data_IF_915483892698
#
_entry.id   IF_915483892698
#
_cell.length_a   1.000
_cell.length_b   1.000
_cell.length_c   1.000
_cell.angle_alpha   90.00
_cell.angle_beta   90.00
_cell.angle_gamma   90.00
#
_symmetry.space_group_name_H-M   'P 1'
#
loop_
_entity.id
_entity.type
_entity.pdbx_description
1 polymer ?
2 non-polymer ?
3 non-polymer ?
4 non-polymer ?
5 water ?
#
# COMPACT_ATOMS: atom_id res chain seq x y z
N UNK A 1 -14.52 6.42 -5.23
CA UNK A 1 -14.24 5.47 -4.12
C UNK A 1 -14.09 4.04 -4.62
N UNK A 2 -13.28 3.25 -3.92
CA UNK A 2 -13.16 1.81 -4.19
C UNK A 2 -13.61 1.02 -2.96
N UNK A 3 -14.05 -0.22 -3.18
CA UNK A 3 -14.59 -1.04 -2.09
C UNK A 3 -14.11 -2.48 -2.11
N UNK A 4 -14.02 -3.08 -0.93
CA UNK A 4 -13.72 -4.51 -0.81
C UNK A 4 -14.46 -5.12 0.39
N UNK A 5 -15.11 -6.25 0.14
CA UNK A 5 -15.86 -6.95 1.17
C UNK A 5 -15.22 -8.29 1.49
N UNK A 6 -14.87 -8.50 2.76
CA UNK A 6 -14.26 -9.76 3.18
C UNK A 6 -15.28 -10.91 3.22
N UNK A 7 -16.56 -10.58 3.41
CA UNK A 7 -17.60 -11.60 3.40
C UNK A 7 -17.80 -12.14 1.97
N UNK A 8 -17.43 -13.41 1.80
CA UNK A 8 -17.54 -14.07 0.50
C UNK A 8 -16.35 -13.82 -0.42
N UNK A 9 -15.31 -13.17 0.12
CA UNK A 9 -14.11 -12.84 -0.65
C UNK A 9 -13.35 -14.09 -1.12
N UNK A 10 -12.79 -14.00 -2.33
CA UNK A 10 -11.96 -15.05 -2.89
C UNK A 10 -10.84 -14.43 -3.72
N UNK A 11 -9.90 -15.23 -4.25
CA UNK A 11 -8.84 -14.62 -5.06
C UNK A 11 -9.36 -13.71 -6.19
N UNK A 12 -10.52 -14.05 -6.75
CA UNK A 12 -11.13 -13.28 -7.84
C UNK A 12 -11.61 -11.90 -7.38
N UNK A 13 -12.42 -11.86 -6.32
CA UNK A 13 -12.96 -10.60 -5.82
C UNK A 13 -11.88 -9.67 -5.26
N UNK A 14 -10.84 -10.26 -4.65
CA UNK A 14 -9.69 -9.49 -4.21
C UNK A 14 -8.94 -8.89 -5.39
N UNK A 15 -8.78 -9.70 -6.44
CA UNK A 15 -8.15 -9.24 -7.69
C UNK A 15 -8.90 -8.08 -8.31
N UNK A 16 -10.23 -8.16 -8.26
CA UNK A 16 -11.10 -7.08 -8.72
C UNK A 16 -10.88 -5.79 -7.94
N UNK A 17 -10.76 -5.92 -6.61
CA UNK A 17 -10.50 -4.78 -5.73
C UNK A 17 -9.16 -4.08 -6.01
N UNK A 18 -8.11 -4.88 -6.20
CA UNK A 18 -6.78 -4.34 -6.46
C UNK A 18 -6.73 -3.65 -7.83
N UNK A 19 -7.43 -4.22 -8.81
CA UNK A 19 -7.62 -3.59 -10.12
C UNK A 19 -8.31 -2.22 -9.97
N UNK A 20 -9.41 -2.20 -9.20
CA UNK A 20 -10.14 -0.96 -8.92
C UNK A 20 -9.26 0.09 -8.24
N UNK A 21 -8.46 -0.35 -7.27
CA UNK A 21 -7.54 0.52 -6.54
C UNK A 21 -6.54 1.18 -7.48
N UNK A 22 -5.90 0.37 -8.34
CA UNK A 22 -4.97 0.87 -9.35
C UNK A 22 -5.64 1.86 -10.29
N UNK A 23 -6.83 1.50 -10.77
CA UNK A 23 -7.59 2.32 -11.73
C UNK A 23 -8.08 3.65 -11.17
N UNK A 24 -8.18 3.72 -9.85
CA UNK A 24 -8.60 4.94 -9.17
C UNK A 24 -7.46 5.95 -9.00
N UNK A 25 -6.24 5.53 -9.27
CA UNK A 25 -5.08 6.42 -9.16
C UNK A 25 -4.83 7.12 -10.51
N UNK A 26 -4.86 8.46 -10.51
CA UNK A 26 -4.73 9.20 -11.77
C UNK A 26 -3.31 9.19 -12.33
N UNK A 27 -3.21 9.14 -13.66
CA UNK A 27 -1.95 9.29 -14.38
C UNK A 27 -2.21 9.95 -15.74
N UNK A 28 -1.21 10.67 -16.25
CA UNK A 28 -1.31 11.23 -17.60
C UNK A 28 -0.27 10.64 -18.55
N UNK A 29 0.78 10.02 -17.99
CA UNK A 29 1.78 9.30 -18.77
C UNK A 29 1.92 7.86 -18.29
N UNK A 30 2.43 7.02 -19.17
CA UNK A 30 3.00 5.74 -18.79
C UNK A 30 4.49 5.79 -19.12
N UNK A 31 5.31 5.22 -18.24
CA UNK A 31 6.75 5.10 -18.50
C UNK A 31 7.07 3.62 -18.59
N UNK A 32 7.60 3.22 -19.75
CA UNK A 32 7.80 1.81 -20.08
C UNK A 32 6.52 1.01 -19.83
N UNK A 33 5.40 1.59 -20.24
CA UNK A 33 4.06 1.00 -20.16
C UNK A 33 3.50 0.86 -18.74
N UNK A 34 4.14 1.53 -17.78
CA UNK A 34 3.69 1.53 -16.39
C UNK A 34 3.16 2.91 -16.02
N UNK A 35 1.92 2.99 -15.51
CA UNK A 35 1.33 4.26 -15.11
C UNK A 35 2.25 5.05 -14.17
N UNK A 36 2.46 6.32 -14.50
CA UNK A 36 3.28 7.22 -13.70
C UNK A 36 2.39 8.08 -12.82
N UNK A 37 2.52 7.92 -11.51
CA UNK A 37 1.73 8.69 -10.55
C UNK A 37 2.08 10.19 -10.67
N UNK A 38 1.09 11.03 -10.42
CA UNK A 38 1.22 12.47 -10.61
C UNK A 38 2.15 13.12 -9.59
N UNK A 39 2.85 14.20 -9.98
CA UNK A 39 3.68 14.94 -9.04
C UNK A 39 2.86 15.49 -7.86
N UNK A 40 1.68 16.02 -8.17
CA UNK A 40 0.81 16.63 -7.17
C UNK A 40 -0.65 16.68 -7.61
N UNK A 41 -1.55 16.67 -6.64
CA UNK A 41 -2.97 16.91 -6.84
C UNK A 41 -3.39 17.88 -5.72
N UNK A 42 -4.22 18.86 -6.07
CA UNK A 42 -4.63 19.88 -5.10
C UNK A 42 -6.03 19.68 -4.56
N UNK A 43 -6.19 19.96 -3.27
CA UNK A 43 -7.48 19.86 -2.60
C UNK A 43 -7.82 18.45 -2.15
N UNK A 44 -9.12 18.18 -2.07
CA UNK A 44 -9.63 16.88 -1.62
C UNK A 44 -9.42 15.77 -2.65
N UNK A 45 -9.19 16.16 -3.91
CA UNK A 45 -8.97 15.21 -5.00
C UNK A 45 -7.69 14.40 -4.86
N UNK A 46 -6.84 14.80 -3.92
CA UNK A 46 -5.60 14.11 -3.63
C UNK A 46 -5.81 12.76 -2.95
N UNK A 47 -6.99 12.58 -2.35
CA UNK A 47 -7.23 11.42 -1.48
C UNK A 47 -8.32 10.49 -1.99
N UNK A 48 -7.94 9.23 -2.18
CA UNK A 48 -8.90 8.17 -2.49
C UNK A 48 -9.43 7.56 -1.20
N UNK A 49 -10.73 7.29 -1.18
CA UNK A 49 -11.35 6.62 -0.06
C UNK A 49 -11.61 5.15 -0.39
N UNK A 50 -11.00 4.26 0.40
CA UNK A 50 -11.24 2.82 0.29
C UNK A 50 -12.24 2.41 1.35
N UNK A 51 -13.35 1.80 0.93
CA UNK A 51 -14.33 1.26 1.86
C UNK A 51 -14.09 -0.23 2.05
N UNK A 52 -13.63 -0.60 3.24
CA UNK A 52 -13.33 -1.99 3.55
C UNK A 52 -14.30 -2.53 4.58
N UNK A 53 -14.83 -3.72 4.29
CA UNK A 53 -15.80 -4.36 5.16
C UNK A 53 -15.25 -5.68 5.67
N UNK A 54 -15.24 -5.84 6.99
CA UNK A 54 -14.86 -7.11 7.58
C UNK A 54 -15.94 -8.16 7.32
N UNK A 55 -15.65 -9.41 7.67
CA UNK A 55 -16.56 -10.51 7.41
C UNK A 55 -17.98 -10.26 7.96
N UNK A 56 -18.06 -9.59 9.10
CA UNK A 56 -19.34 -9.30 9.75
C UNK A 56 -20.04 -8.07 9.16
N UNK A 57 -19.41 -7.41 8.19
CA UNK A 57 -20.03 -6.28 7.49
C UNK A 57 -19.75 -4.92 8.12
N UNK A 58 -18.96 -4.90 9.18
CA UNK A 58 -18.49 -3.66 9.78
C UNK A 58 -17.48 -3.00 8.85
N UNK A 59 -17.41 -1.67 8.88
CA UNK A 59 -16.62 -0.94 7.89
C UNK A 59 -15.67 0.12 8.43
N UNK A 60 -14.54 0.25 7.74
CA UNK A 60 -13.67 1.41 7.87
C UNK A 60 -13.48 2.05 6.51
N UNK A 61 -13.29 3.37 6.49
CA UNK A 61 -12.92 4.08 5.27
C UNK A 61 -11.49 4.54 5.42
N UNK A 62 -10.65 4.14 4.46
CA UNK A 62 -9.22 4.44 4.51
C UNK A 62 -8.88 5.51 3.49
N UNK A 63 -8.18 6.56 3.93
CA UNK A 63 -7.77 7.65 3.03
C UNK A 63 -6.37 7.40 2.50
N UNK A 64 -6.24 7.41 1.17
CA UNK A 64 -5.00 7.11 0.48
C UNK A 64 -4.58 8.29 -0.41
N UNK A 65 -3.35 8.77 -0.24
CA UNK A 65 -2.80 9.82 -1.11
C UNK A 65 -2.57 9.23 -2.49
N UNK A 66 -3.25 9.76 -3.50
CA UNK A 66 -3.24 9.18 -4.86
C UNK A 66 -1.92 9.38 -5.63
N UNK A 67 -1.05 10.24 -5.11
CA UNK A 67 0.25 10.51 -5.75
C UNK A 67 1.32 9.50 -5.32
N UNK A 68 1.11 8.79 -4.22
CA UNK A 68 2.13 7.89 -3.68
C UNK A 68 1.61 6.59 -3.07
N UNK A 69 0.28 6.43 -3.07
CA UNK A 69 -0.42 5.28 -2.47
C UNK A 69 -0.54 5.31 -0.94
N UNK A 70 0.07 6.33 -0.43
CA UNK A 70 0.27 6.31 1.02
C UNK A 70 -1.06 6.48 1.75
N UNK A 71 -1.35 5.57 2.66
CA UNK A 71 -2.53 5.66 3.51
C UNK A 71 -2.25 6.60 4.67
N UNK A 72 -2.99 7.70 4.74
CA UNK A 72 -2.75 8.72 5.75
C UNK A 72 -3.55 8.52 7.03
N UNK A 73 -4.76 7.97 6.89
CA UNK A 73 -5.64 7.80 8.05
C UNK A 73 -6.87 7.02 7.64
N UNK A 74 -7.80 6.88 8.58
CA UNK A 74 -9.01 6.11 8.35
C UNK A 74 -10.13 6.56 9.28
N UNK A 75 -11.36 6.22 8.91
CA UNK A 75 -12.53 6.51 9.72
C UNK A 75 -13.17 5.21 10.21
N UNK A 76 -13.40 5.13 11.51
CA UNK A 76 -14.09 4.00 12.12
C UNK A 76 -15.26 4.52 12.94
N UNK A 77 -16.47 4.15 12.51
CA UNK A 77 -17.73 4.77 12.98
C UNK A 77 -17.69 6.30 12.89
N UNK A 78 -17.51 6.96 14.04
CA UNK A 78 -17.54 8.43 14.09
C UNK A 78 -16.19 9.03 14.50
N UNK A 79 -15.17 8.19 14.58
CA UNK A 79 -13.82 8.64 14.96
C UNK A 79 -12.86 8.50 13.79
N UNK A 80 -12.12 9.56 13.51
CA UNK A 80 -11.05 9.52 12.52
C UNK A 80 -9.70 9.33 13.19
N UNK A 81 -8.79 8.66 12.48
CA UNK A 81 -7.44 8.40 12.98
C UNK A 81 -6.45 8.75 11.88
N UNK A 82 -5.42 9.50 12.24
CA UNK A 82 -4.37 9.87 11.28
C UNK A 82 -3.01 9.61 11.86
N UNK A 83 -2.06 9.29 10.99
CA UNK A 83 -0.67 9.12 11.38
C UNK A 83 -0.09 10.44 11.90
N UNK A 84 0.89 10.34 12.78
CA UNK A 84 1.54 11.50 13.35
C UNK A 84 2.66 11.97 12.41
N UNK A 85 2.20 12.66 11.30
CA UNK A 85 3.23 13.11 10.32
C UNK A 85 2.64 14.26 9.53
N UNK A 86 3.37 15.22 9.02
CA UNK A 86 2.77 16.41 8.39
C UNK A 86 1.81 16.12 7.23
N UNK A 87 2.13 15.14 6.40
CA UNK A 87 1.28 14.76 5.26
C UNK A 87 -0.10 14.27 5.70
N UNK A 88 -0.15 13.56 6.83
CA UNK A 88 -1.41 13.07 7.39
C UNK A 88 -2.24 14.18 8.05
N UNK A 89 -1.57 15.12 8.73
CA UNK A 89 -2.27 16.27 9.29
C UNK A 89 -2.89 17.11 8.16
N UNK A 90 -2.15 17.25 7.07
CA UNK A 90 -2.69 17.91 5.87
C UNK A 90 -3.91 17.16 5.33
N UNK A 91 -3.83 15.83 5.28
CA UNK A 91 -4.96 15.00 4.86
C UNK A 91 -6.18 15.23 5.73
N UNK A 92 -5.96 15.42 7.03
CA UNK A 92 -7.04 15.62 8.00
C UNK A 92 -7.85 16.90 7.71
N UNK A 93 -7.31 17.77 6.86
CA UNK A 93 -8.01 18.98 6.46
C UNK A 93 -9.08 18.71 5.39
N UNK A 94 -8.99 17.56 4.72
CA UNK A 94 -9.86 17.27 3.58
C UNK A 94 -10.80 16.07 3.72
N UNK A 95 -10.38 15.08 4.51
CA UNK A 95 -11.16 13.85 4.66
C UNK A 95 -11.70 13.64 6.08
N UNK A 96 -12.84 12.97 6.17
CA UNK A 96 -13.48 12.60 7.46
C UNK A 96 -13.73 13.81 8.36
N UNK A 97 -14.02 14.95 7.74
CA UNK A 97 -14.25 16.19 8.48
C UNK A 97 -15.50 16.13 9.36
N UNK A 98 -16.45 15.27 8.99
CA UNK A 98 -17.68 15.11 9.76
C UNK A 98 -17.57 14.11 10.92
N UNK A 99 -16.35 13.59 11.16
CA UNK A 99 -16.10 12.73 12.32
C UNK A 99 -16.28 13.51 13.62
N UNK A 100 -16.87 12.87 14.62
CA UNK A 100 -17.12 13.53 15.91
C UNK A 100 -15.84 13.87 16.67
N UNK A 101 -14.83 13.00 16.57
CA UNK A 101 -13.51 13.28 17.14
C UNK A 101 -12.39 12.78 16.22
N UNK A 102 -11.22 13.37 16.36
CA UNK A 102 -10.04 12.98 15.60
C UNK A 102 -8.91 12.58 16.53
N UNK A 103 -8.41 11.37 16.36
CA UNK A 103 -7.28 10.88 17.13
C UNK A 103 -6.05 10.84 16.25
N UNK A 104 -4.97 11.47 16.70
CA UNK A 104 -3.68 11.31 16.04
C UNK A 104 -3.00 10.10 16.66
N UNK A 105 -2.69 9.11 15.82
CA UNK A 105 -1.96 7.93 16.25
C UNK A 105 -0.57 8.33 16.74
N UNK A 106 -0.04 7.64 17.76
CA UNK A 106 1.25 7.99 18.34
C UNK A 106 2.45 7.42 17.56
N UNK A 107 2.34 7.44 16.24
CA UNK A 107 3.42 7.05 15.32
C UNK A 107 3.13 7.59 13.94
N UNK A 108 4.19 7.73 13.14
CA UNK A 108 4.03 8.02 11.71
C UNK A 108 3.68 6.73 10.97
N UNK A 109 3.49 6.84 9.66
CA UNK A 109 3.09 5.71 8.84
C UNK A 109 4.21 4.87 8.27
N UNK A 110 5.43 5.24 8.58
CA UNK A 110 6.65 4.58 8.22
C UNK A 110 6.81 3.18 8.85
N UNK A 111 7.32 2.20 8.15
CA UNK A 111 7.63 0.94 8.79
C UNK A 111 8.61 1.14 9.94
N UNK A 112 9.66 1.90 9.69
CA UNK A 112 10.67 2.18 10.71
C UNK A 112 10.02 2.70 11.98
N UNK A 113 8.70 2.86 11.95
CA UNK A 113 7.96 3.35 13.12
C UNK A 113 6.81 2.43 13.51
N UNK A 114 6.11 1.89 12.52
CA UNK A 114 5.01 0.96 12.77
C UNK A 114 5.49 -0.35 13.39
N UNK A 115 6.64 -0.85 12.93
CA UNK A 115 7.21 -2.10 13.45
C UNK A 115 7.63 -1.94 14.91
N UNK A 116 8.15 -0.77 15.26
CA UNK A 116 8.51 -0.45 16.64
C UNK A 116 7.27 -0.43 17.53
N UNK A 117 6.23 0.28 17.09
CA UNK A 117 4.96 0.36 17.83
C UNK A 117 4.28 -0.99 17.98
N UNK A 118 4.32 -1.80 16.92
CA UNK A 118 3.69 -3.14 16.93
C UNK A 118 4.47 -4.15 17.76
N UNK A 119 5.76 -3.88 17.96
CA UNK A 119 6.64 -4.76 18.74
C UNK A 119 7.20 -5.92 17.93
N UNK A 120 7.08 -5.84 16.61
CA UNK A 120 7.58 -6.89 15.73
C UNK A 120 7.82 -6.41 14.29
N UNK A 121 8.85 -6.97 13.62
CA UNK A 121 9.08 -6.67 12.22
C UNK A 121 8.01 -7.37 11.39
N UNK A 122 7.74 -6.89 10.19
CA UNK A 122 6.67 -7.51 9.42
C UNK A 122 7.06 -8.84 8.78
N UNK A 123 8.33 -9.23 8.90
CA UNK A 123 8.76 -10.59 8.58
C UNK A 123 8.03 -11.62 9.44
N UNK A 124 7.58 -11.18 10.60
CA UNK A 124 6.94 -12.07 11.58
C UNK A 124 5.43 -11.89 11.70
N UNK A 125 4.86 -10.97 10.91
CA UNK A 125 3.42 -10.73 10.92
C UNK A 125 2.76 -11.41 9.72
N UNK A 126 1.93 -12.44 9.96
CA UNK A 126 1.22 -13.11 8.88
C UNK A 126 0.27 -12.14 8.16
N UNK A 127 0.23 -12.25 6.84
CA UNK A 127 -0.69 -11.45 6.03
C UNK A 127 -1.54 -12.36 5.16
N UNK A 128 -2.60 -11.80 4.60
CA UNK A 128 -3.55 -12.56 3.82
C UNK A 128 -4.92 -11.95 4.01
N UNK A 129 -5.93 -12.57 3.43
CA UNK A 129 -7.29 -12.06 3.55
C UNK A 129 -7.85 -12.22 4.98
N UNK A 130 -7.60 -13.37 5.63
CA UNK A 130 -8.04 -13.46 7.03
C UNK A 130 -7.39 -12.40 7.92
N UNK A 131 -6.09 -12.13 7.71
CA UNK A 131 -5.38 -11.09 8.46
C UNK A 131 -5.97 -9.70 8.21
N UNK A 132 -6.41 -9.45 6.97
CA UNK A 132 -7.05 -8.19 6.62
C UNK A 132 -8.39 -8.03 7.33
N UNK A 133 -9.18 -9.10 7.37
CA UNK A 133 -10.42 -9.14 8.14
C UNK A 133 -10.17 -8.75 9.61
N UNK A 134 -9.12 -9.34 10.18
CA UNK A 134 -8.68 -9.04 11.55
C UNK A 134 -8.27 -7.59 11.73
N UNK A 135 -7.49 -7.09 10.76
CA UNK A 135 -6.99 -5.72 10.78
C UNK A 135 -8.15 -4.73 10.83
N UNK A 136 -9.13 -4.92 9.94
CA UNK A 136 -10.32 -4.08 9.90
C UNK A 136 -11.00 -4.07 11.27
N UNK A 137 -11.24 -5.25 11.83
CA UNK A 137 -11.88 -5.39 13.15
C UNK A 137 -11.11 -4.65 14.24
N UNK A 138 -9.78 -4.81 14.25
CA UNK A 138 -8.90 -4.15 15.21
C UNK A 138 -9.02 -2.63 15.14
N UNK A 139 -9.00 -2.09 13.92
CA UNK A 139 -9.04 -0.64 13.73
C UNK A 139 -10.38 0.00 14.10
N UNK A 140 -11.42 -0.83 14.24
CA UNK A 140 -12.75 -0.35 14.64
C UNK A 140 -12.79 0.16 16.07
N UNK A 141 -11.93 -0.38 16.94
CA UNK A 141 -11.83 0.07 18.33
C UNK A 141 -10.40 0.39 18.71
N UNK A 142 -10.18 1.66 19.04
CA UNK A 142 -8.85 2.20 19.25
C UNK A 142 -8.02 1.41 20.25
N UNK A 143 -6.80 1.07 19.81
CA UNK A 143 -5.80 0.35 20.59
C UNK A 143 -4.53 0.56 19.78
N UNK A 144 -3.70 1.52 20.18
CA UNK A 144 -2.57 1.98 19.35
C UNK A 144 -1.52 0.90 19.04
N UNK A 145 -1.21 0.06 20.03
CA UNK A 145 -0.29 -1.07 19.82
C UNK A 145 -0.85 -2.07 18.81
N UNK A 146 -2.10 -2.49 19.01
CA UNK A 146 -2.76 -3.44 18.10
C UNK A 146 -2.95 -2.82 16.71
N UNK A 147 -3.29 -1.54 16.69
CA UNK A 147 -3.49 -0.81 15.43
C UNK A 147 -2.23 -0.76 14.57
N UNK A 148 -1.05 -0.66 15.19
CA UNK A 148 0.20 -0.66 14.43
C UNK A 148 0.37 -1.94 13.60
N UNK A 149 0.12 -3.08 14.23
CA UNK A 149 0.17 -4.38 13.55
C UNK A 149 -0.91 -4.49 12.48
N UNK A 150 -2.11 -4.00 12.82
CA UNK A 150 -3.23 -3.98 11.89
C UNK A 150 -2.90 -3.15 10.65
N UNK A 151 -2.26 -2.00 10.86
CA UNK A 151 -1.89 -1.10 9.78
C UNK A 151 -0.79 -1.68 8.90
N UNK A 152 0.16 -2.40 9.49
CA UNK A 152 1.16 -3.14 8.71
C UNK A 152 0.50 -4.15 7.77
N UNK A 153 -0.53 -4.84 8.26
CA UNK A 153 -1.31 -5.78 7.44
C UNK A 153 -2.09 -5.04 6.34
N UNK A 154 -2.74 -3.93 6.73
CA UNK A 154 -3.57 -3.16 5.82
C UNK A 154 -2.75 -2.59 4.65
N UNK A 155 -1.63 -1.95 4.99
CA UNK A 155 -0.75 -1.33 3.99
C UNK A 155 -0.28 -2.34 2.94
N UNK A 156 0.16 -3.51 3.40
CA UNK A 156 0.69 -4.55 2.54
C UNK A 156 -0.37 -5.23 1.67
N UNK A 157 -1.57 -5.41 2.22
CA UNK A 157 -2.65 -6.09 1.49
C UNK A 157 -3.45 -5.17 0.56
N UNK A 158 -3.22 -3.86 0.66
CA UNK A 158 -3.87 -2.92 -0.24
C UNK A 158 -2.83 -2.22 -1.12
N UNK A 159 -2.18 -1.21 -0.57
CA UNK A 159 -1.18 -0.43 -1.29
C UNK A 159 -0.08 -1.26 -1.94
N UNK A 160 0.58 -2.14 -1.19
CA UNK A 160 1.71 -2.89 -1.76
C UNK A 160 1.25 -3.83 -2.89
N UNK A 161 0.06 -4.39 -2.71
CA UNK A 161 -0.56 -5.26 -3.72
C UNK A 161 -0.90 -4.48 -4.99
N UNK A 162 -1.34 -3.23 -4.83
CA UNK A 162 -1.62 -2.36 -5.96
C UNK A 162 -0.35 -2.05 -6.75
N UNK A 163 0.76 -1.87 -6.05
CA UNK A 163 2.03 -1.52 -6.68
C UNK A 163 2.71 -2.69 -7.39
N UNK A 164 2.60 -3.89 -6.83
CA UNK A 164 3.30 -5.05 -7.37
C UNK A 164 2.35 -6.22 -7.61
N UNK A 165 2.34 -6.71 -8.85
CA UNK A 165 1.54 -7.86 -9.23
C UNK A 165 1.91 -9.09 -8.39
N UNK A 166 3.21 -9.25 -8.13
CA UNK A 166 3.69 -10.35 -7.29
C UNK A 166 3.08 -10.34 -5.89
N UNK A 167 2.95 -9.14 -5.31
CA UNK A 167 2.38 -9.01 -3.96
C UNK A 167 0.87 -9.31 -3.97
N UNK A 168 0.17 -8.83 -4.99
CA UNK A 168 -1.25 -9.19 -5.19
C UNK A 168 -1.45 -10.70 -5.22
N UNK A 169 -0.61 -11.39 -6.00
CA UNK A 169 -0.65 -12.85 -6.11
C UNK A 169 -0.32 -13.55 -4.79
N UNK A 170 0.64 -12.98 -4.04
CA UNK A 170 1.00 -13.46 -2.70
C UNK A 170 -0.23 -13.48 -1.79
N UNK A 171 -1.02 -12.40 -1.84
CA UNK A 171 -2.21 -12.27 -1.01
C UNK A 171 -3.33 -13.20 -1.50
N UNK A 172 -3.45 -13.34 -2.83
CA UNK A 172 -4.42 -14.28 -3.41
C UNK A 172 -4.15 -15.72 -2.96
N UNK A 173 -2.87 -16.07 -2.83
CA UNK A 173 -2.47 -17.37 -2.30
C UNK A 173 -2.83 -17.51 -0.82
N UNK A 174 -2.94 -16.38 -0.14
CA UNK A 174 -3.29 -16.34 1.27
C UNK A 174 -4.75 -15.96 1.49
N UNK A 175 -5.62 -16.39 0.57
CA UNK A 175 -7.03 -16.04 0.63
C UNK A 175 -7.74 -16.63 1.85
N UNK A 176 -7.31 -17.83 2.25
CA UNK A 176 -8.00 -18.57 3.31
C UNK A 176 -7.04 -19.05 4.41
N UNK A 177 -5.77 -18.68 4.28
CA UNK A 177 -4.74 -19.00 5.26
C UNK A 177 -3.67 -17.92 5.26
N UNK A 178 -3.46 -17.27 6.40
CA UNK A 178 -2.42 -16.27 6.54
C UNK A 178 -1.04 -16.91 6.52
N UNK A 179 -0.08 -16.15 6.00
CA UNK A 179 1.32 -16.54 6.07
C UNK A 179 2.16 -15.27 6.05
N UNK A 180 3.26 -15.29 6.80
CA UNK A 180 4.21 -14.17 6.76
C UNK A 180 4.65 -13.91 5.32
N UNK A 181 4.92 -12.64 4.96
CA UNK A 181 5.32 -12.34 3.59
C UNK A 181 6.66 -12.99 3.23
N UNK A 182 6.81 -13.39 1.97
CA UNK A 182 8.08 -13.90 1.48
C UNK A 182 9.15 -12.81 1.54
N UNK A 183 10.41 -13.21 1.58
CA UNK A 183 11.53 -12.26 1.56
C UNK A 183 11.44 -11.35 0.33
N UNK A 184 11.01 -11.92 -0.79
CA UNK A 184 10.82 -11.20 -2.03
C UNK A 184 9.79 -10.07 -1.88
N UNK A 185 8.69 -10.37 -1.18
CA UNK A 185 7.66 -9.38 -0.89
C UNK A 185 8.23 -8.18 -0.12
N UNK A 186 8.95 -8.46 0.97
CA UNK A 186 9.61 -7.42 1.78
C UNK A 186 10.57 -6.59 0.93
N UNK A 187 11.35 -7.28 0.10
CA UNK A 187 12.33 -6.66 -0.78
C UNK A 187 11.67 -5.65 -1.73
N UNK A 188 10.57 -6.06 -2.36
CA UNK A 188 9.84 -5.20 -3.29
C UNK A 188 9.26 -3.97 -2.61
N UNK A 189 8.67 -4.17 -1.43
CA UNK A 189 8.11 -3.07 -0.64
C UNK A 189 9.18 -2.03 -0.36
N UNK A 190 10.35 -2.48 0.08
CA UNK A 190 11.47 -1.61 0.40
C UNK A 190 12.08 -0.92 -0.83
N UNK A 191 11.88 -1.51 -2.01
CA UNK A 191 12.51 -1.02 -3.23
C UNK A 191 11.61 -0.20 -4.16
N UNK A 192 10.36 0.02 -3.75
CA UNK A 192 9.39 0.67 -4.64
C UNK A 192 9.83 2.04 -5.13
N UNK A 193 10.25 2.90 -4.20
CA UNK A 193 10.74 4.23 -4.55
C UNK A 193 11.98 4.15 -5.41
N UNK A 194 12.91 3.29 -5.03
CA UNK A 194 14.14 3.04 -5.79
C UNK A 194 13.86 2.60 -7.21
N UNK A 195 13.01 1.58 -7.36
CA UNK A 195 12.63 1.06 -8.67
C UNK A 195 11.91 2.12 -9.52
N UNK A 196 10.99 2.85 -8.89
CA UNK A 196 10.27 3.93 -9.56
C UNK A 196 11.23 4.97 -10.14
N UNK A 197 12.21 5.36 -9.32
CA UNK A 197 13.23 6.32 -9.74
C UNK A 197 14.03 5.81 -10.95
N UNK A 198 14.55 4.59 -10.83
CA UNK A 198 15.42 4.02 -11.85
C UNK A 198 14.73 3.72 -13.18
N UNK A 199 13.45 3.35 -13.13
CA UNK A 199 12.64 3.15 -14.34
C UNK A 199 12.46 4.50 -15.04
N UNK A 200 12.30 5.56 -14.26
CA UNK A 200 12.20 6.91 -14.80
C UNK A 200 13.54 7.46 -15.31
N UNK A 201 14.65 7.12 -14.64
CA UNK A 201 15.97 7.56 -15.11
C UNK A 201 16.38 6.81 -16.38
N UNK A 202 15.78 5.65 -16.59
CA UNK A 202 16.04 4.82 -17.76
C UNK A 202 15.48 5.40 -19.08
N UNK A 203 14.46 6.25 -18.99
CA UNK A 203 13.84 6.84 -20.20
C UNK A 203 14.82 7.66 -21.06
N UNK A 204 15.83 8.25 -20.43
CA UNK A 204 16.88 8.97 -21.16
C UNK A 204 18.22 8.27 -21.14
N UNK A 205 18.22 6.98 -20.77
CA UNK A 205 19.45 6.21 -20.61
C UNK A 205 19.37 4.84 -21.30
N UNK A 206 18.62 4.79 -22.40
CA UNK A 206 18.45 3.57 -23.21
C UNK A 206 17.87 2.37 -22.45
N UNK A 207 17.04 2.65 -21.46
CA UNK A 207 16.42 1.60 -20.65
C UNK A 207 17.31 1.03 -19.57
N UNK A 208 18.47 1.66 -19.36
CA UNK A 208 19.45 1.21 -18.36
C UNK A 208 19.32 2.04 -17.07
N UNK A 209 19.32 1.35 -15.93
CA UNK A 209 19.31 2.00 -14.62
C UNK A 209 20.61 2.75 -14.40
N UNK A 210 20.52 3.98 -13.89
CA UNK A 210 21.70 4.74 -13.48
C UNK A 210 22.37 4.05 -12.29
N UNK A 211 21.52 3.51 -11.41
CA UNK A 211 21.95 2.75 -10.25
C UNK A 211 21.13 1.46 -10.19
N UNK A 212 21.81 0.30 -10.10
CA UNK A 212 21.12 -0.99 -10.03
C UNK A 212 20.33 -1.13 -8.72
N UNK A 213 19.19 -1.80 -8.80
CA UNK A 213 18.37 -2.07 -7.61
C UNK A 213 18.55 -3.54 -7.21
N UNK A 214 18.87 -3.77 -5.94
CA UNK A 214 19.08 -5.12 -5.43
C UNK A 214 17.78 -5.66 -4.79
N UNK A 215 17.34 -6.82 -5.27
CA UNK A 215 16.12 -7.47 -4.78
C UNK A 215 16.39 -8.92 -4.39
N UNK A 216 15.53 -9.45 -3.50
CA UNK A 216 15.49 -10.89 -3.23
C UNK A 216 14.44 -11.51 -4.16
N UNK A 217 14.77 -12.62 -4.80
CA UNK A 217 13.82 -13.30 -5.69
C UNK A 217 12.95 -14.35 -4.98
N UNK A 218 12.06 -14.98 -5.75
CA UNK A 218 11.07 -15.93 -5.24
C UNK A 218 11.66 -17.18 -4.60
N UNK A 219 12.81 -17.62 -5.12
CA UNK A 219 13.53 -18.78 -4.59
C UNK A 219 14.40 -18.40 -3.40
N UNK A 220 14.32 -17.12 -3.01
CA UNK A 220 15.06 -16.59 -1.86
C UNK A 220 16.44 -16.06 -2.20
N UNK A 221 16.72 -15.90 -3.49
CA UNK A 221 18.03 -15.47 -3.96
C UNK A 221 18.12 -13.97 -4.30
N UNK A 222 19.23 -13.36 -3.90
CA UNK A 222 19.46 -11.92 -4.07
C UNK A 222 19.97 -11.57 -5.48
N UNK A 223 19.27 -10.65 -6.13
CA UNK A 223 19.52 -10.33 -7.55
C UNK A 223 19.63 -8.82 -7.82
N UNK A 224 20.44 -8.47 -8.82
CA UNK A 224 20.58 -7.10 -9.29
C UNK A 224 19.66 -6.82 -10.47
N UNK A 225 18.90 -5.74 -10.38
CA UNK A 225 18.07 -5.25 -11.48
C UNK A 225 18.79 -4.06 -12.08
N UNK A 226 19.14 -4.17 -13.36
CA UNK A 226 20.01 -3.16 -14.01
C UNK A 226 19.35 -2.45 -15.19
N UNK A 227 18.27 -3.02 -15.72
CA UNK A 227 17.59 -2.44 -16.88
C UNK A 227 16.11 -2.83 -16.99
N UNK A 228 15.39 -2.14 -17.88
CA UNK A 228 13.93 -2.28 -18.01
C UNK A 228 13.42 -3.63 -18.57
N UNK A 229 14.34 -4.47 -19.05
CA UNK A 229 13.95 -5.78 -19.58
C UNK A 229 13.73 -6.82 -18.49
N UNK A 230 14.08 -6.46 -17.25
CA UNK A 230 13.87 -7.31 -16.09
C UNK A 230 12.38 -7.59 -15.88
N UNK A 231 12.07 -8.80 -15.42
CA UNK A 231 10.69 -9.20 -15.15
C UNK A 231 9.98 -8.30 -14.13
N UNK A 232 10.74 -7.72 -13.21
CA UNK A 232 10.21 -6.80 -12.20
C UNK A 232 9.60 -5.56 -12.88
N UNK A 233 10.22 -5.12 -13.97
CA UNK A 233 9.75 -3.96 -14.72
C UNK A 233 8.66 -4.33 -15.74
N UNK A 234 8.87 -5.43 -16.47
CA UNK A 234 7.95 -5.81 -17.55
C UNK A 234 6.64 -6.44 -17.08
N UNK A 235 6.67 -7.10 -15.92
CA UNK A 235 5.52 -7.90 -15.46
C UNK A 235 4.99 -7.51 -14.08
N UNK A 236 5.88 -7.11 -13.18
CA UNK A 236 5.56 -6.99 -11.76
C UNK A 236 5.03 -5.62 -11.34
N UNK A 237 5.89 -4.60 -11.38
CA UNK A 237 5.52 -3.25 -10.95
C UNK A 237 4.36 -2.69 -11.77
N UNK A 238 3.39 -2.09 -11.07
CA UNK A 238 2.15 -1.61 -11.69
C UNK A 238 1.97 -0.10 -11.59
N UNK A 239 2.76 0.52 -10.72
CA UNK A 239 2.67 1.96 -10.45
C UNK A 239 4.05 2.54 -10.16
N UNK A 240 4.30 3.75 -10.65
CA UNK A 240 5.58 4.43 -10.42
C UNK A 240 5.42 5.68 -9.58
N UNK A 241 6.15 5.74 -8.48
CA UNK A 241 6.30 6.96 -7.71
C UNK A 241 7.04 7.97 -8.58
N UNK A 242 6.43 9.12 -8.80
CA UNK A 242 7.04 10.21 -9.58
C UNK A 242 8.32 10.69 -8.91
N UNK A 243 9.38 10.85 -9.70
CA UNK A 243 10.69 11.29 -9.18
C UNK A 243 10.66 12.66 -8.51
N UNK A 244 9.67 13.48 -8.86
CA UNK A 244 9.41 14.75 -8.17
C UNK A 244 9.16 14.52 -6.68
N UNK A 245 8.63 13.36 -6.34
CA UNK A 245 8.36 12.99 -4.96
C UNK A 245 9.42 12.07 -4.35
N UNK A 246 10.55 11.93 -5.04
CA UNK A 246 11.67 11.12 -4.53
C UNK A 246 12.88 12.02 -4.22
X LIG B 1 19.62 -6.33 -18.57
X LIG B 1 21.10 -6.63 -18.82
X LIG B 1 21.41 -8.11 -19.13
X LIG B 1 20.69 -9.03 -18.15
X LIG B 1 19.23 -8.61 -17.96
X LIG B 1 18.64 -9.36 -16.80
X LIG B 1 22.23 -4.59 -19.61
X LIG B 1 22.60 -3.79 -20.84
X LIG B 1 21.55 -5.73 -19.89
X LIG B 1 22.79 -8.48 -19.08
X LIG B 1 20.82 -10.35 -18.66
X LIG B 1 19.07 -7.23 -17.65
X LIG B 1 17.26 -9.11 -16.75
X LIG B 1 22.53 -4.19 -18.46
X LIG C 1 -10.94 -14.46 4.53
X LIG C 1 -11.33 -15.33 5.56
X LIG C 1 -12.15 -14.04 3.70
X LIG C 1 -13.19 -13.61 4.56
X LIG C 1 -12.63 -15.22 2.85
X LIG C 1 -13.90 -14.95 2.30
X LIG D 1 3.34 3.48 3.50
X LIG D 1 2.28 4.55 3.77
X LIG D 1 0.94 4.14 3.19
X LIG D 1 1.10 3.51 1.81
X LIG D 1 2.09 2.36 1.85
X LIG D 1 3.18 2.53 0.80
X LIG D 1 8.03 4.84 4.96
X LIG D 1 7.26 5.04 3.66
X LIG D 1 5.76 4.80 3.87
X LIG D 1 5.50 3.43 4.45
X LIG D 1 6.26 3.22 5.75
X LIG D 1 7.76 3.45 5.55
X LIG D 1 6.92 7.34 4.07
X LIG D 1 8.06 8.19 4.65
X LIG D 1 7.99 8.20 6.17
X LIG D 1 6.59 8.51 6.66
X LIG D 1 5.56 7.62 5.98
X LIG D 1 4.58 8.45 5.15
X LIG D 1 4.43 2.01 1.30
X LIG D 1 6.39 1.74 5.80
X LIG D 1 9.45 5.00 4.72
X LIG D 1 8.91 9.20 6.68
X LIG D 1 2.69 2.26 3.13
X LIG D 1 2.05 5.74 4.53
X LIG D 1 -0.03 4.34 4.23
X LIG D 1 -0.17 3.04 1.35
X LIG D 1 4.11 3.27 4.69
X LIG D 1 5.68 4.15 2.62
X LIG D 1 7.47 6.36 3.19
X LIG D 1 6.23 6.68 5.13
X LIG D 1 9.31 7.67 4.23
X LIG D 1 6.52 8.31 8.08
X LIG D 1 5.23 9.64 4.70
#
# INVERSE_FOLDING_TARGET
DVSFRLSGADPSSYGMFIKDLRNALPHTEKVYNIPLLLPSVSGAGRYLLMHLFNYDGNTITVAVDVTNVYIMGYLALTTSYFFNEPAADLASQYVFRSARRKITLPYSGNYERLQIAAGKPREKIPIGLPALDTAISTLLHYDSTAAAGALLVLIQTTAEAARFKYIEQQIQERAYRDEVPSSATISLENSWSGLSKQIQLAQGNNGVFRTPTVLVDSKGNRVQITNVTSNVVTSNIQLLLNTKNI
NAG C1 C2 C3 C4 C5 C6 C7 C8 N2 O3 O4 O5 O6 O7
GOL C1 O1 C2 O2 C3 O3
KAN C1 C2 C3 C4 C5 C6 C7 C8 C9 C10 C11 C12 C13 C14 C15 C16 C17 C18 N1 N2 N3 N4 O5 O6 O7 O8 O9 O10 O11 O12 O13 O14 O15
#
